data_IF_379996365622
#
_entry.id   IF_379996365622
#
_cell.length_a   1.000
_cell.length_b   1.000
_cell.length_c   1.000
_cell.angle_alpha   90.00
_cell.angle_beta   90.00
_cell.angle_gamma   90.00
#
_symmetry.space_group_name_H-M   'P 1'
#
loop_
_entity.id
_entity.type
_entity.pdbx_description
1 polymer ?
#
# COMPACT_ATOMS: atom_id res chain seq x y z
N UNK A 1 -3.77 4.21 -4.07
CA UNK A 1 -3.16 5.16 -2.98
C UNK A 1 -2.93 6.58 -3.20
N UNK A 2 -3.39 6.99 -1.95
CA UNK A 2 -3.42 8.52 -1.55
C UNK A 2 -2.25 9.05 -0.89
N UNK A 3 -1.62 9.64 -1.37
CA UNK A 3 -0.18 9.99 -1.05
C UNK A 3 -0.12 11.97 -1.04
N UNK A 4 0.21 12.06 0.26
CA UNK A 4 0.16 13.74 0.74
C UNK A 4 1.57 14.06 1.21
N UNK A 5 2.28 14.98 0.76
CA UNK A 5 3.37 15.92 1.17
C UNK A 5 2.81 16.55 2.68
N UNK A 6 3.79 16.23 3.88
CA UNK A 6 3.39 16.94 5.02
C UNK A 6 4.33 18.25 5.14
N UNK A 7 5.26 18.74 3.94
CA UNK A 7 6.02 19.90 4.08
C UNK A 7 4.79 21.00 4.15
N UNK A 8 4.80 21.96 4.75
CA UNK A 8 3.74 23.48 4.80
C UNK A 8 3.33 24.11 3.21
N UNK A 9 2.23 23.44 2.64
CA UNK A 9 1.72 23.92 1.50
C UNK A 9 1.39 22.62 0.66
N UNK A 10 1.90 20.67 1.25
CA UNK A 10 2.08 19.86 0.77
C UNK A 10 1.16 19.53 -0.38
N UNK A 11 1.38 19.29 -1.43
CA UNK A 11 0.14 18.61 -2.58
C UNK A 11 -0.08 16.99 -2.60
N UNK A 12 -1.47 16.90 -2.44
CA UNK A 12 -1.81 15.47 -2.51
C UNK A 12 -1.35 14.91 -3.88
N UNK A 13 -1.21 13.82 -4.02
CA UNK A 13 -1.26 13.30 -5.44
C UNK A 13 -1.96 11.59 -5.29
N UNK A 14 -2.39 11.04 -6.32
CA UNK A 14 -3.00 9.72 -6.26
C UNK A 14 -1.78 8.71 -7.23
N UNK A 15 -1.68 7.63 -6.06
CA UNK A 15 -0.59 6.82 -7.09
C UNK A 15 -1.56 5.72 -7.67
N UNK A 16 -1.14 5.50 -8.63
CA UNK A 16 -1.51 3.94 -9.24
C UNK A 16 -0.60 2.95 -9.31
N UNK A 17 -0.44 1.72 -8.51
CA UNK A 17 0.20 0.72 -8.96
C UNK A 17 0.60 -0.44 -8.03
N UNK A 18 1.32 -1.78 -8.25
CA UNK A 18 1.07 -2.87 -7.52
C UNK A 18 2.55 -2.65 -6.54
N UNK A 19 1.83 -2.58 -5.27
CA UNK A 19 3.17 -2.94 -4.24
C UNK A 19 4.00 -4.34 -4.57
N UNK A 20 5.09 -3.71 -4.06
CA UNK A 20 6.22 -5.03 -4.40
C UNK A 20 6.53 -5.42 -3.39
N UNK A 21 7.02 -4.67 -1.89
CA UNK A 21 6.34 -5.02 -0.67
C UNK A 21 6.52 -3.55 0.39
N UNK A 22 5.84 -3.87 1.93
CA UNK A 22 6.13 -3.02 2.22
C UNK A 22 6.96 -3.51 3.51
N UNK A 23 8.07 -2.46 3.51
CA UNK A 23 9.65 -2.32 4.67
C UNK A 23 8.90 -1.67 5.81
N UNK A 24 8.42 -2.54 7.18
CA UNK A 24 7.94 -1.70 8.06
C UNK A 24 9.11 -1.11 8.93
N UNK A 25 10.52 -1.41 8.98
CA UNK A 25 11.40 -0.91 9.79
C UNK A 25 11.72 0.58 9.31
N UNK A 26 11.64 0.77 8.21
CA UNK A 26 12.04 1.61 7.16
C UNK A 26 10.21 2.97 6.78
N UNK A 27 9.60 2.22 7.69
CA UNK A 27 8.17 2.67 7.07
C UNK A 27 8.17 3.18 5.86
N UNK A 28 8.42 2.27 4.78
CA UNK A 28 8.30 2.67 3.41
C UNK A 28 7.71 1.48 2.76
N UNK A 29 6.71 1.39 1.52
CA UNK A 29 5.83 0.85 0.70
C UNK A 29 6.86 1.33 -0.47
N UNK A 30 7.06 -0.29 -0.89
CA UNK A 30 8.41 0.00 -2.30
C UNK A 30 7.49 -0.97 -3.42
N UNK A 31 7.23 -0.03 -4.36
CA UNK A 31 5.81 -0.51 -5.58
C UNK A 31 6.89 -1.72 -6.60
N UNK A 32 6.40 -1.82 -7.36
CA UNK A 32 7.09 -3.01 -8.74
C UNK A 32 7.82 -1.84 -9.52
N UNK A 33 7.46 -0.82 -9.89
CA UNK A 33 8.11 0.25 -10.71
C UNK A 33 9.29 0.69 -9.82
N UNK A 34 9.52 0.23 -8.33
CA UNK A 34 10.72 0.73 -7.82
C UNK A 34 10.18 2.03 -6.97
N UNK A 35 9.13 2.56 -7.38
CA UNK A 35 9.12 3.70 -6.30
C UNK A 35 8.97 3.68 -4.76
N UNK A 36 9.54 4.35 -4.15
CA UNK A 36 9.43 4.49 -3.08
C UNK A 36 8.79 5.26 -2.05
N UNK A 37 7.70 4.99 -1.24
CA UNK A 37 6.25 5.97 -0.50
C UNK A 37 6.52 5.74 1.21
N UNK A 38 7.00 6.77 1.35
CA UNK A 38 6.68 6.90 3.05
C UNK A 38 5.42 6.81 3.98
N UNK A 39 5.52 5.42 4.42
CA UNK A 39 4.11 5.53 4.98
C UNK A 39 3.79 6.22 5.50
N UNK A 40 4.44 7.05 6.03
CA UNK A 40 3.66 8.74 7.08
C UNK A 40 3.46 9.60 6.11
N UNK A 41 3.28 9.53 4.76
CA UNK A 41 3.20 10.39 4.05
C UNK A 41 1.81 9.89 3.35
N UNK A 42 1.49 8.43 3.20
CA UNK A 42 0.23 7.60 3.30
C UNK A 42 -1.08 7.92 3.79
N UNK A 43 -1.87 8.80 3.07
CA UNK A 43 -2.94 8.98 3.60
C UNK A 43 -4.47 7.69 3.48
N UNK A 44 -3.92 6.82 2.15
CA UNK A 44 -5.47 6.11 2.03
C UNK A 44 -5.07 4.86 1.31
N UNK A 45 -4.73 3.83 1.18
CA UNK A 45 -4.39 2.58 0.37
C UNK A 45 -5.92 2.03 0.03
N UNK A 46 -6.63 2.68 -1.28
CA UNK A 46 -7.19 1.75 -2.21
C UNK A 46 -6.87 0.81 -3.38
N UNK A 47 -7.46 -0.21 -2.83
CA UNK A 47 -6.75 -1.52 -3.54
C UNK A 47 -6.93 -3.16 -3.01
N UNK A 48 -6.78 -4.04 -4.23
CA UNK A 48 -7.91 -5.61 -3.99
C UNK A 48 -5.90 -6.53 -3.39
N UNK A 49 -6.56 -7.01 -2.42
CA UNK A 49 -5.04 -7.86 -1.78
C UNK A 49 -5.48 -8.94 -2.79
N UNK A 50 -4.61 -9.54 -3.87
CA UNK A 50 -4.70 -10.48 -4.82
C UNK A 50 -3.43 -11.55 -3.76
N UNK A 51 -4.08 -12.20 -2.70
CA UNK A 51 -2.90 -13.11 -2.07
C UNK A 51 -3.31 -13.59 -0.56
N UNK A 52 -4.17 -14.72 -0.82
CA UNK A 52 -4.51 -15.72 0.19
C UNK A 52 -5.36 -15.93 0.92
N UNK A 53 -6.76 -15.62 0.27
CA UNK A 53 -7.78 -16.59 0.77
C UNK A 53 -7.64 -17.88 0.47
N UNK A 54 -6.84 -19.02 1.35
CA UNK A 54 -7.45 -19.96 1.20
C UNK A 54 -9.05 -19.87 2.08
N UNK A 55 -9.83 -20.19 1.59
CA UNK A 55 -11.01 -20.24 2.12
C UNK A 55 -11.61 -22.00 1.67
N UNK A 56 -10.84 -22.29 2.76
CA UNK A 56 -10.90 -23.85 3.08
C UNK A 56 -12.15 -24.07 3.93
N UNK A 57 -13.29 -23.72 2.84
CA UNK A 57 -14.30 -24.63 3.74
C UNK A 57 -14.49 -25.67 4.18
N UNK A 58 -14.26 -26.06 5.28
CA UNK A 58 -14.66 -27.26 5.79
C UNK A 58 -16.13 -27.39 5.79
N UNK A 59 -16.65 -28.42 4.87
CA UNK A 59 -18.16 -29.02 5.33
C UNK A 59 -18.04 -29.60 6.46
N UNK A 60 -18.32 -29.23 7.35
CA UNK A 60 -19.04 -30.39 8.26
C UNK A 60 -20.13 -30.59 8.35
N UNK A 61 -20.59 -32.12 7.48
CA UNK A 61 -21.42 -33.08 7.70
C UNK A 61 -22.69 -32.94 8.77
#
# INVERSE_FOLDING_TARGET
>A
MAVCNRKAGGSCHTISGQIKKIDDYQKQVILLDKTRIDIDCILNIDGEIFGLTNESETDFD
#
